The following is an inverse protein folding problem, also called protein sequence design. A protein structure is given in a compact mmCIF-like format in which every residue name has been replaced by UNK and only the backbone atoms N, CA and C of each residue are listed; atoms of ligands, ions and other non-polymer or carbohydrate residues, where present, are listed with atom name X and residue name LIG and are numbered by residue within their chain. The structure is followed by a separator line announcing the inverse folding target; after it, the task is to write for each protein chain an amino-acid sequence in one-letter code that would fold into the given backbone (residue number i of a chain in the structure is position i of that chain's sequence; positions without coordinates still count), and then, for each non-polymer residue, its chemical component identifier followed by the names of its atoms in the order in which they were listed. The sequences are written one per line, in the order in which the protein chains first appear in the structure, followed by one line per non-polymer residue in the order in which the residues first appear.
data_IF_155711711369
#
_entry.id   IF_155711711369
#
_cell.length_a   1.000
_cell.length_b   1.000
_cell.length_c   1.000
_cell.angle_alpha   90.00
_cell.angle_beta   90.00
_cell.angle_gamma   90.00
#
_symmetry.space_group_name_H-M   'P 1'
#
loop_
_entity.id
_entity.type
_entity.pdbx_description
1 polymer ?
#
# COMPACT_ATOMS: atom_id res chain seq x y z
N UNK A 1 -15.44 -19.70 8.34
CA UNK A 1 -14.33 -18.93 6.73
C UNK A 1 -15.46 -18.19 6.03
N UNK A 2 -14.44 -17.15 5.29
CA UNK A 2 -15.01 -16.03 4.60
C UNK A 2 -15.24 -16.96 2.67
N UNK A 3 -16.52 -17.16 2.56
CA UNK A 3 -16.19 -17.68 0.60
C UNK A 3 -15.55 -16.63 -0.23
N UNK A 4 -15.78 -15.46 -0.32
CA UNK A 4 -14.98 -14.88 -1.02
C UNK A 4 -14.41 -13.66 0.22
N UNK A 5 -13.11 -13.30 -1.05
CA UNK A 5 -11.93 -11.81 -0.11
C UNK A 5 -12.48 -10.72 -1.21
N UNK A 6 -12.45 -9.58 -0.64
CA UNK A 6 -12.14 -8.32 -1.04
C UNK A 6 -11.03 -7.90 -1.49
N UNK A 7 -10.58 -7.12 -2.05
CA UNK A 7 -9.30 -6.81 -2.36
C UNK A 7 -9.10 -5.36 -3.13
N UNK A 8 -8.71 -4.09 -2.52
CA UNK A 8 -8.89 -3.55 -3.35
C UNK A 8 -7.36 -2.57 -3.30
N UNK A 9 -6.61 -2.43 -4.22
CA UNK A 9 -6.07 -2.01 -4.84
C UNK A 9 -6.17 -0.10 -5.07
N UNK A 10 -5.08 0.60 -4.30
CA UNK A 10 -5.24 2.01 -3.95
C UNK A 10 -3.53 2.55 -4.41
N UNK A 11 -3.72 3.80 -5.23
CA UNK A 11 -2.41 4.26 -5.59
C UNK A 11 -1.62 5.01 -4.46
N UNK A 12 -0.42 4.60 -4.38
CA UNK A 12 -0.10 4.90 -3.06
C UNK A 12 0.31 6.72 -2.91
N UNK A 13 0.18 7.02 -4.05
CA UNK A 13 0.28 8.67 -4.26
C UNK A 13 -1.09 9.46 -3.99
N UNK A 14 -2.10 8.99 -3.80
CA UNK A 14 -3.42 9.57 -4.15
C UNK A 14 -3.69 9.52 -2.46
N UNK A 15 -3.65 10.49 -1.50
CA UNK A 15 -4.17 10.23 -0.06
C UNK A 15 -5.18 10.32 0.16
N UNK A 16 -6.07 10.87 -0.62
CA UNK A 16 -7.38 10.89 -0.50
C UNK A 16 -8.30 9.52 -0.89
N UNK A 17 -7.78 8.88 -1.62
CA UNK A 17 -8.10 7.43 -2.46
C UNK A 17 -7.89 6.25 -0.79
N UNK A 18 -6.26 6.90 -0.56
CA UNK A 18 -5.79 5.63 0.92
C UNK A 18 -6.73 5.80 1.93
N UNK A 19 -7.37 7.04 2.48
CA UNK A 19 -8.29 7.30 3.42
C UNK A 19 -9.19 6.64 3.57
N UNK A 20 -10.10 6.92 1.84
CA UNK A 20 -11.35 6.19 1.86
C UNK A 20 -11.37 4.90 1.80
N UNK A 21 -10.13 4.55 1.28
CA UNK A 21 -9.99 2.45 1.14
C UNK A 21 -10.29 2.03 2.70
N UNK A 22 -9.17 3.36 3.69
CA UNK A 22 -9.35 3.10 5.04
C UNK A 22 -10.70 2.20 6.06
N UNK A 23 -11.28 3.41 5.38
CA UNK A 23 -12.33 3.21 6.05
C UNK A 23 -13.71 2.71 5.68
N UNK A 24 -13.24 1.63 4.30
CA UNK A 24 -14.49 0.94 3.36
C UNK A 24 -14.25 -0.61 4.12
N UNK A 25 -14.13 -1.18 5.20
CA UNK A 25 -13.58 -2.21 5.63
C UNK A 25 -13.55 -3.62 4.95
N UNK A 26 -12.68 -3.04 3.48
CA UNK A 26 -12.61 -4.18 2.55
C UNK A 26 -11.61 -5.77 3.38
N UNK A 27 -11.27 -6.59 3.10
CA UNK A 27 -10.57 -8.07 3.77
C UNK A 27 -9.39 -7.49 3.43
N UNK A 28 -9.23 -6.72 2.14
CA UNK A 28 -7.02 -6.65 1.92
C UNK A 28 -7.37 -5.18 1.33
N UNK A 29 -6.33 -4.48 1.74
CA UNK A 29 -5.96 -2.96 1.11
C UNK A 29 -4.53 -3.28 0.71
N UNK A 30 -4.16 -3.34 -0.77
CA UNK A 30 -3.05 -3.11 -1.15
C UNK A 30 -2.70 -2.03 -1.75
N UNK A 31 -1.56 -0.99 -0.75
CA UNK A 31 -1.24 0.49 -1.43
C UNK A 31 -0.04 -0.04 -2.48
N UNK A 32 -0.36 0.64 -3.78
CA UNK A 32 -0.01 0.69 -4.92
C UNK A 32 1.48 1.40 -5.23
N UNK A 33 3.13 0.88 -5.25
CA UNK A 33 3.90 1.46 -5.56
C UNK A 33 4.43 1.40 -7.08
N UNK A 34 3.57 0.63 -7.93
CA UNK A 34 4.10 0.00 -9.02
C UNK A 34 3.29 0.93 -10.20
N UNK A 35 2.25 -0.10 -10.89
CA UNK A 35 1.54 0.17 -11.70
C UNK A 35 0.52 2.10 -10.98
N UNK A 36 0.05 2.02 -10.27
CA UNK A 36 -0.59 2.87 -10.01
C UNK A 36 -0.56 4.36 -9.84
N UNK A 37 0.80 4.04 -9.87
CA UNK A 37 2.02 5.74 -9.33
C UNK A 37 3.09 6.05 -10.42
N UNK A 38 2.67 6.85 -11.04
CA UNK A 38 4.17 7.74 -12.34
C UNK A 38 5.29 7.56 -11.35
N UNK A 39 6.09 7.53 -12.56
CA UNK A 39 8.07 7.66 -11.92
C UNK A 39 8.56 8.72 -10.93
N UNK A 40 7.76 9.98 -11.68
CA UNK A 40 8.16 10.99 -10.84
C UNK A 40 7.25 10.96 -9.38
N UNK A 41 6.21 10.30 -8.74
CA UNK A 41 5.78 10.41 -7.32
C UNK A 41 5.95 8.74 -6.95
N UNK A 42 6.85 8.43 -6.91
CA UNK A 42 7.20 7.05 -6.16
C UNK A 42 7.91 7.49 -5.22
N UNK A 43 8.80 8.48 -4.73
CA UNK A 43 9.35 9.09 -3.81
C UNK A 43 8.17 9.12 -2.59
N UNK A 44 7.04 10.32 -2.82
CA UNK A 44 6.01 10.13 -2.65
C UNK A 44 5.36 9.61 -1.86
N UNK A 45 4.76 8.26 -3.05
CA UNK A 45 4.13 7.70 -2.69
C UNK A 45 4.47 6.63 -1.21
N UNK A 46 5.66 6.45 -1.40
CA UNK A 46 6.09 5.70 -0.12
C UNK A 46 6.09 6.54 0.81
N UNK A 47 6.39 7.69 0.94
CA UNK A 47 6.33 8.75 2.37
C UNK A 47 4.89 8.80 2.53
N UNK A 48 3.97 8.52 1.91
CA UNK A 48 2.21 8.80 2.09
C UNK A 48 1.92 7.60 2.94
N UNK A 49 2.57 6.25 1.81
CA UNK A 49 2.03 4.97 2.87
C UNK A 49 2.83 4.91 3.67
N UNK A 50 3.86 5.19 4.20
CA UNK A 50 4.29 5.30 5.57
C UNK A 50 3.74 5.94 6.61
N UNK A 51 3.18 6.93 6.24
CA UNK A 51 1.68 7.73 6.88
C UNK A 51 0.55 7.00 7.13
N UNK A 52 0.42 6.37 5.92
CA UNK A 52 -0.52 5.94 6.25
C UNK A 52 -1.09 4.67 7.29
N UNK A 53 0.21 4.07 6.98
CA UNK A 53 0.32 2.84 8.10
C UNK A 53 0.55 3.52 9.43
N UNK A 54 0.87 4.85 9.69
CA UNK A 54 1.20 5.28 11.16
C UNK A 54 -0.03 5.56 11.60
N UNK A 55 -0.82 6.63 10.64
CA UNK A 55 -1.59 7.41 11.31
C UNK A 55 -3.35 7.10 11.19
N UNK A 56 -2.97 5.59 9.97
CA UNK A 56 -4.97 5.47 9.73
C UNK A 56 -5.43 4.21 10.34
N UNK A 57 -6.26 3.94 10.73
CA UNK A 57 -6.81 3.42 11.27
C UNK A 57 -7.82 2.47 10.00
N UNK A 58 -6.95 1.13 9.92
CA UNK A 58 -7.69 0.40 8.44
C UNK A 58 -8.59 -0.99 9.16
N UNK A 59 -8.79 -0.88 10.43
CA UNK A 59 -10.25 -1.29 11.39
C UNK A 59 -9.32 -3.02 11.02
N UNK A 60 -10.10 -4.20 10.38
CA UNK A 60 -9.89 -5.22 10.23
C UNK A 60 -9.50 -5.83 8.96
N UNK A 61 -9.14 -4.46 8.04
CA UNK A 61 -8.46 -4.75 6.48
C UNK A 61 -6.79 -5.23 6.87
N UNK A 62 -6.66 -6.17 6.35
CA UNK A 62 -4.93 -6.64 6.03
C UNK A 62 -4.35 -5.86 4.96
N UNK A 63 -3.17 -5.19 5.41
CA UNK A 63 -2.69 -4.08 4.46
C UNK A 63 -1.14 -4.58 3.46
N UNK A 64 -1.53 -4.63 2.37
CA UNK A 64 -0.14 -5.05 2.13
C UNK A 64 0.21 -4.00 0.78
N UNK A 65 1.38 -3.92 0.49
CA UNK A 65 1.88 -2.81 -0.63
C UNK A 65 2.64 -3.55 -1.59
N UNK A 66 1.74 -3.23 -3.06
CA UNK A 66 2.64 -3.46 -4.28
C UNK A 66 4.09 -2.88 -4.34
N UNK A 67 5.06 -3.80 -4.74
CA UNK A 67 6.59 -2.80 -4.78
C UNK A 67 7.08 -2.49 -6.38
N UNK A 68 7.67 -2.17 -6.77
CA UNK A 68 8.20 -2.02 -8.02
C UNK A 68 8.88 -3.02 -8.09
N UNK A 69 9.48 -3.68 -9.64
CA UNK A 69 9.86 -4.67 -10.24
C UNK A 69 11.43 -4.58 -9.42
N UNK A 70 12.18 -5.89 -9.28
CA UNK A 70 13.50 -5.65 -9.05
C UNK A 70 14.45 -4.84 -9.88
N UNK A 71 14.35 -4.82 -11.44
CA UNK A 71 14.91 -3.86 -12.27
C UNK A 71 14.81 -2.73 -12.73
N UNK A 72 13.36 -2.02 -11.73
CA UNK A 72 13.27 -0.64 -12.39
C UNK A 72 13.87 0.33 -11.20
N UNK A 73 15.26 -0.19 -10.60
CA UNK A 73 15.36 1.01 -9.78
C UNK A 73 15.16 1.12 -8.43
N UNK A 74 13.83 0.95 -8.33
CA UNK A 74 12.74 1.25 -7.18
C UNK A 74 12.60 0.15 -6.20
N UNK A 75 12.94 -1.17 -6.08
CA UNK A 75 12.49 -1.91 -5.33
C UNK A 75 12.96 -1.87 -4.25
N UNK A 76 14.90 -1.37 -3.96
CA UNK A 76 15.30 -1.22 -2.60
C UNK A 76 14.93 -0.05 -2.03
N UNK A 77 14.43 0.62 -1.99
CA UNK A 77 13.51 1.45 -1.67
C UNK A 77 12.28 1.39 -0.98
N UNK A 78 11.08 0.45 -2.05
CA UNK A 78 9.91 -0.13 -1.64
C UNK A 78 10.16 -1.37 -0.49
N UNK A 79 11.45 -1.63 -0.36
CA UNK A 79 11.46 -2.60 0.58
C UNK A 79 12.03 -2.34 2.39
N UNK A 80 12.22 -1.47 2.15
CA UNK A 80 12.04 -0.37 3.28
C UNK A 80 11.03 -0.48 3.87
N UNK A 81 9.77 -0.37 3.37
CA UNK A 81 8.34 -0.48 3.87
C UNK A 81 7.97 -1.80 4.56
N UNK A 82 8.86 -2.78 4.26
CA UNK A 82 8.56 -4.31 4.63
C UNK A 82 8.99 -3.99 6.58
N UNK A 83 9.46 -3.88 6.80
CA UNK A 83 9.88 -3.40 8.43
C UNK A 83 8.92 -2.65 8.95
N UNK A 84 7.58 -2.17 8.41
CA UNK A 84 6.65 -1.49 9.00
C UNK A 84 5.54 -2.45 10.23
N UNK A 85 5.59 -1.69 11.00
CA UNK A 85 4.95 -2.36 12.43
C UNK A 85 3.72 -3.32 11.86
N UNK A 86 2.62 -1.94 10.86
CA UNK A 86 1.33 -2.19 10.74
C UNK A 86 1.44 -2.71 9.18
N UNK A 87 2.35 -3.41 8.78
CA UNK A 87 2.33 -3.86 7.52
C UNK A 87 2.24 -5.54 7.26
N UNK A 88 1.11 -5.77 6.96
CA UNK A 88 1.18 -7.59 6.31
C UNK A 88 2.15 -8.30 5.80
N UNK A 89 2.52 -7.25 4.57
CA UNK A 89 3.32 -7.98 4.09
C UNK A 89 3.38 -7.48 2.22
N UNK A 90 4.36 -7.95 1.31
CA UNK A 90 4.80 -7.05 0.11
C UNK A 90 4.21 -8.04 -1.17
N UNK A 91 3.71 -7.39 -2.17
CA UNK A 91 3.30 -8.19 -2.99
C UNK A 91 4.51 -7.50 -4.66
N UNK A 92 5.08 -8.49 -4.95
CA UNK A 92 6.23 -8.48 -5.82
C UNK A 92 5.64 -8.98 -7.19
#
# INVERSE_FOLDING_TARGET
MRARRTLLYVPGSDWRKIEKAASLGADCVCLDLEDGVAPSSKAEARTLISKALSELDFGRSERLVRVNAADSGQQAEDLLLASHPNLLGLVL
#
